data_IF_164629909301
#
_entry.id   IF_164629909301
#
_cell.length_a   1.000
_cell.length_b   1.000
_cell.length_c   1.000
_cell.angle_alpha   90.00
_cell.angle_beta   90.00
_cell.angle_gamma   90.00
#
_symmetry.space_group_name_H-M   'P 1'
#
loop_
_entity.id
_entity.type
_entity.pdbx_description
1 polymer ?
#
# COMPACT_ATOMS: atom_id res chain seq x y z
N UNK A 1 -9.17 -1.14 0.95
CA UNK A 1 -8.53 0.47 0.55
C UNK A 1 -7.41 0.19 1.75
N UNK A 2 -7.83 0.70 3.17
CA UNK A 2 -7.02 0.83 4.67
C UNK A 2 -5.83 -0.08 4.51
N UNK A 3 -6.48 -1.71 4.28
CA UNK A 3 -5.70 -2.91 4.69
C UNK A 3 -4.49 -2.31 3.47
N UNK A 4 -4.74 -2.01 2.59
CA UNK A 4 -3.76 -1.75 0.99
C UNK A 4 -2.81 -1.29 1.13
N UNK A 5 -3.01 0.03 1.97
CA UNK A 5 -2.37 0.90 2.27
C UNK A 5 -1.16 0.66 3.38
N UNK A 6 -1.71 -0.19 4.45
CA UNK A 6 -1.11 -0.12 5.44
C UNK A 6 -0.14 -1.60 5.08
N UNK A 7 -0.50 -2.44 4.65
CA UNK A 7 0.26 -3.29 3.86
C UNK A 7 1.42 -3.33 2.78
N UNK A 8 1.05 -2.13 1.66
CA UNK A 8 2.08 -1.80 0.58
C UNK A 8 3.08 -0.27 1.03
N UNK A 9 2.28 0.67 1.46
CA UNK A 9 2.84 1.90 1.71
C UNK A 9 2.78 3.01 0.32
N UNK A 10 1.99 2.54 -0.57
CA UNK A 10 1.77 2.88 -1.96
C UNK A 10 1.60 3.94 -1.68
N UNK A 11 1.13 5.41 -2.67
CA UNK A 11 0.82 6.43 -2.96
C UNK A 11 -0.68 6.60 -3.13
N UNK A 12 -1.27 7.61 -2.98
CA UNK A 12 -2.94 8.00 -3.05
C UNK A 12 -3.34 7.68 -4.46
N UNK A 13 -1.80 8.50 -5.02
CA UNK A 13 -2.38 8.62 -6.77
C UNK A 13 -1.77 7.30 -6.89
N UNK A 14 -1.42 6.38 -6.78
CA UNK A 14 -0.72 4.82 -7.13
C UNK A 14 -2.50 3.99 -6.66
N UNK A 15 -2.94 4.01 -5.72
CA UNK A 15 -4.29 3.45 -5.10
C UNK A 15 -5.45 3.99 -6.20
N UNK A 16 -5.37 5.42 -6.60
CA UNK A 16 -6.45 5.38 -7.23
C UNK A 16 -6.87 5.08 -8.72
N UNK A 17 -4.96 5.13 -9.27
CA UNK A 17 -4.67 4.36 -10.63
C UNK A 17 -4.92 2.39 -11.00
N UNK A 18 -5.02 2.14 -9.77
CA UNK A 18 -5.13 0.82 -9.66
C UNK A 18 -6.02 0.65 -10.81
N UNK A 19 -6.04 -0.56 -12.03
CA UNK A 19 -7.08 -0.84 -12.98
C UNK A 19 -7.70 -2.20 -12.39
N UNK A 20 -8.86 -3.20 -12.38
CA UNK A 20 -9.22 -4.06 -12.06
C UNK A 20 -10.15 -4.61 -13.18
N UNK A 21 -10.00 -6.03 -13.88
CA UNK A 21 -10.66 -6.74 -14.70
C UNK A 21 -10.88 -7.68 -14.35
N UNK A 22 -11.85 -8.48 -14.91
CA UNK A 22 -12.61 -9.71 -13.91
C UNK A 22 -12.35 -10.83 -14.96
N UNK A 23 -12.58 -9.94 -16.42
CA UNK A 23 -12.63 -11.16 -17.41
C UNK A 23 -11.15 -11.22 -18.13
N UNK A 24 -10.20 -10.09 -17.93
CA UNK A 24 -9.02 -9.56 -18.70
C UNK A 24 -8.39 -9.80 -17.51
N UNK A 25 -7.35 -11.00 -16.72
CA UNK A 25 -5.97 -11.01 -16.15
C UNK A 25 -5.13 -10.12 -16.39
N UNK A 26 -4.90 -9.65 -17.90
CA UNK A 26 -4.31 -9.15 -18.23
C UNK A 26 -4.44 -7.56 -18.52
N UNK A 27 -5.53 -7.21 -18.05
CA UNK A 27 -5.83 -6.01 -18.03
C UNK A 27 -6.08 -5.55 -16.68
N UNK A 28 -5.49 -6.56 -16.28
CA UNK A 28 -5.78 -6.25 -14.01
C UNK A 28 -4.60 -5.69 -13.47
N UNK A 29 -4.02 -5.09 -12.55
CA UNK A 29 -3.37 -4.65 -11.72
C UNK A 29 -3.21 -5.27 -10.57
N UNK A 30 -4.47 -6.14 -10.14
CA UNK A 30 -4.54 -6.82 -9.06
C UNK A 30 -4.36 -8.35 -9.69
N UNK A 31 -3.56 -9.45 -8.51
CA UNK A 31 -3.18 -10.56 -8.67
C UNK A 31 -3.37 -11.03 -7.66
N UNK A 32 -4.11 -11.62 -6.77
CA UNK A 32 -4.83 -12.17 -5.96
C UNK A 32 -4.25 -13.51 -5.30
N UNK A 33 -4.04 -14.31 -6.85
CA UNK A 33 -3.46 -15.57 -6.20
C UNK A 33 -1.92 -15.37 -5.66
N UNK A 34 -1.03 -14.60 -6.55
CA UNK A 34 0.05 -14.36 -6.08
C UNK A 34 -0.05 -13.06 -5.49
N UNK A 35 -1.01 -12.26 -4.23
CA UNK A 35 -1.01 -11.47 -3.42
C UNK A 35 0.03 -10.14 -4.24
N UNK A 36 -0.65 -9.95 -5.35
CA UNK A 36 0.29 -8.94 -6.11
C UNK A 36 -0.68 -7.72 -6.06
N UNK A 37 0.15 -6.41 -6.66
CA UNK A 37 -0.91 -5.22 -6.90
C UNK A 37 0.87 -4.46 -7.90
N UNK A 38 0.43 -4.66 -8.96
CA UNK A 38 1.23 -3.53 -10.06
C UNK A 38 0.44 -2.04 -9.59
N UNK A 39 1.72 -0.89 -9.53
CA UNK A 39 1.27 0.38 -9.33
C UNK A 39 1.96 1.16 -10.44
N UNK A 40 1.47 2.22 -10.74
CA UNK A 40 2.21 3.37 -11.96
C UNK A 40 3.06 4.39 -11.08
N UNK A 41 3.92 4.40 -10.38
CA UNK A 41 4.41 5.47 -10.31
C UNK A 41 4.51 6.92 -10.81
N UNK A 42 5.67 7.71 -10.44
CA UNK A 42 5.80 9.04 -11.37
C UNK A 42 6.26 8.32 -12.45
N UNK A 43 6.21 9.37 -13.59
CA UNK A 43 7.26 8.83 -15.11
C UNK A 43 7.04 7.40 -15.79
N UNK A 44 5.44 7.43 -15.56
CA UNK A 44 4.70 5.99 -15.75
C UNK A 44 5.65 4.55 -15.15
N UNK A 45 6.92 4.55 -14.47
CA UNK A 45 7.54 3.73 -14.19
C UNK A 45 6.02 2.48 -13.59
N UNK A 46 6.52 1.78 -13.68
CA UNK A 46 5.45 0.34 -12.65
C UNK A 46 6.37 -1.07 -12.16
N UNK A 47 5.87 -0.94 -10.95
CA UNK A 47 6.67 -1.84 -10.23
C UNK A 47 5.38 -2.86 -9.22
N UNK A 48 5.80 -3.64 -8.77
CA UNK A 48 4.62 -4.63 -8.20
C UNK A 48 5.24 -4.97 -6.82
N UNK A 49 3.85 -4.13 -6.13
CA UNK A 49 4.44 -4.97 -4.55
C UNK A 49 3.27 -6.02 -3.68
N UNK A 50 4.02 -6.49 -2.88
CA UNK A 50 3.36 -7.90 -2.21
C UNK A 50 2.40 -7.49 -1.22
N UNK A 51 0.97 -7.67 -1.16
CA UNK A 51 0.27 -8.12 0.18
C UNK A 51 0.11 -9.04 0.60
N UNK A 52 -0.28 -8.27 2.21
CA UNK A 52 -0.31 -9.89 3.49
C UNK A 52 -1.84 -10.48 3.23
N UNK A 53 -1.93 -11.31 3.52
CA UNK A 53 -2.82 -12.64 3.69
C UNK A 53 -4.29 -11.42 3.83
N UNK A 54 -4.22 -10.62 5.32
CA UNK A 54 -5.31 -10.01 5.22
C UNK A 54 -6.06 -8.57 4.56
N UNK A 55 -4.83 -8.60 3.51
CA UNK A 55 -4.81 -7.65 2.83
C UNK A 55 -5.64 -7.97 1.80
N UNK A 56 -5.20 -9.18 1.36
CA UNK A 56 -5.39 -9.92 0.36
C UNK A 56 -7.11 -10.58 0.18
N UNK A 57 -7.22 -10.77 1.70
CA UNK A 57 -8.86 -11.21 2.15
C UNK A 57 -9.64 -9.83 1.92
N UNK A 58 -9.27 -9.07 2.26
CA UNK A 58 -9.88 -7.53 2.17
C UNK A 58 -10.14 -6.83 1.11
N UNK A 59 -9.00 -7.39 0.06
CA UNK A 59 -9.56 -6.57 -1.30
C UNK A 59 -10.36 -8.29 -1.78
N UNK A 60 -10.11 -9.22 -1.96
CA UNK A 60 -11.00 -10.26 -2.54
C UNK A 60 -12.62 -9.87 -2.16
N UNK A 61 -12.92 -9.92 -0.66
CA UNK A 61 -14.42 -9.36 -0.21
C UNK A 61 -14.58 -7.84 -1.19
N UNK A 62 -13.94 -7.47 -1.19
CA UNK A 62 -14.20 -5.87 -1.70
C UNK A 62 -14.53 -6.39 -3.26
N UNK A 63 -13.70 -7.37 -4.21
CA UNK A 63 -13.97 -7.22 -5.43
C UNK A 63 -15.07 -7.92 -5.99
N UNK A 64 -15.47 -9.13 -4.91
CA UNK A 64 -16.43 -9.83 -5.15
C UNK A 64 -17.91 -8.77 -4.98
N UNK A 65 -18.13 -7.94 -4.00
CA UNK A 65 -19.06 -6.48 -3.90
C UNK A 65 -19.00 -5.60 -4.67
N UNK A 66 -17.98 -5.13 -5.05
CA UNK A 66 -17.51 -4.94 -6.66
C UNK A 66 -18.24 -5.20 -7.86
N UNK A 67 -18.46 -6.48 -7.53
CA UNK A 67 -19.26 -7.30 -8.93
C UNK A 67 -20.37 -6.59 -9.14
N UNK A 68 -20.72 -6.60 -8.16
CA UNK A 68 -22.96 -6.16 -7.40
C UNK A 68 -22.75 -4.68 -8.06
N UNK A 69 -22.21 -3.86 -8.65
CA UNK A 69 -22.12 -2.51 -8.45
C UNK A 69 -22.24 -1.97 -9.93
N UNK A 70 -22.98 -0.99 -10.25
CA UNK A 70 -23.89 -0.30 -11.68
C UNK A 70 -22.46 -0.18 -12.33
N UNK A 71 -21.48 0.35 -11.83
CA UNK A 71 -20.24 0.67 -12.76
C UNK A 71 -19.37 -0.06 -12.34
N UNK A 72 -19.14 -1.59 -12.45
CA UNK A 72 -18.39 -2.78 -12.45
C UNK A 72 -17.59 -2.92 -13.61
N UNK A 73 -18.51 -2.43 -14.65
CA UNK A 73 -17.32 -2.45 -16.02
C UNK A 73 -16.41 -1.21 -15.97
N UNK A 74 -16.35 -0.64 -15.25
CA UNK A 74 -15.01 0.76 -15.45
C UNK A 74 -13.55 0.04 -15.06
N UNK A 75 -12.95 0.44 -15.53
CA UNK A 75 -11.20 -0.23 -15.36
C UNK A 75 -10.69 -0.10 -13.93
N UNK A 76 -11.36 1.06 -13.20
CA UNK A 76 -10.68 1.60 -12.10
C UNK A 76 -11.52 0.31 -10.93
N UNK A 77 -10.59 0.00 -10.07
CA UNK A 77 -10.59 -1.18 -8.85
C UNK A 77 -11.31 -0.62 -7.62
N UNK A 78 -11.37 0.74 -7.84
CA UNK A 78 -11.85 1.50 -6.85
C UNK A 78 -13.27 2.46 -7.33
N UNK A 79 -14.22 2.17 -6.96
CA UNK A 79 -15.56 2.54 -7.21
C UNK A 79 -16.20 3.24 -6.42
N UNK A 80 -17.14 4.13 -6.07
CA UNK A 80 -17.74 4.93 -4.99
C UNK A 80 -18.86 4.06 -4.75
N UNK A 81 -19.74 5.06 -3.87
CA UNK A 81 -21.24 4.44 -3.22
C UNK A 81 -21.98 4.42 -4.29
N UNK A 82 -23.10 3.42 -3.98
CA UNK A 82 -24.45 4.00 -5.04
C UNK A 82 -23.70 4.21 -6.57
N UNK A 83 -24.46 4.76 -7.16
CA UNK A 83 -24.59 4.61 -8.85
C UNK A 83 -22.73 5.78 -8.96
N UNK A 84 -22.07 5.81 -7.71
CA UNK A 84 -21.38 7.13 -8.51
C UNK A 84 -19.86 6.06 -9.20
N UNK A 85 -19.46 6.99 -9.76
CA UNK A 85 -17.78 6.29 -10.55
C UNK A 85 -16.42 6.27 -9.79
N UNK A 86 -16.02 5.66 -10.79
CA UNK A 86 -14.41 5.92 -10.47
C UNK A 86 -14.26 6.74 -8.71
N UNK A 87 -13.69 6.45 -7.80
CA UNK A 87 -12.53 7.30 -6.52
C UNK A 87 -11.66 8.37 -7.53
N UNK A 88 -11.90 9.38 -7.12
CA UNK A 88 -10.52 10.02 -7.48
C UNK A 88 -9.70 9.74 -6.46
N UNK A 89 -8.63 10.36 -6.47
CA UNK A 89 -7.03 10.88 -5.37
C UNK A 89 -7.79 11.26 -3.99
N UNK A 90 -8.84 12.39 -4.56
CA UNK A 90 -8.99 13.32 -3.42
C UNK A 90 -10.80 12.31 -2.25
N UNK A 91 -11.40 11.73 -3.49
CA UNK A 91 -12.35 11.13 -2.60
C UNK A 91 -11.78 9.54 -1.75
N UNK A 92 -10.90 8.93 -1.88
CA UNK A 92 -9.62 8.08 -1.15
C UNK A 92 -9.32 8.56 0.30
N UNK A 93 -8.75 10.03 -0.11
CA UNK A 93 -7.61 11.03 1.01
C UNK A 93 -9.10 10.83 1.98
N UNK A 94 -10.64 12.00 1.72
CA UNK A 94 -11.52 11.76 2.55
C UNK A 94 -11.94 10.74 3.30
N UNK A 95 -12.43 9.91 2.23
CA UNK A 95 -12.95 8.48 2.96
C UNK A 95 -11.71 8.27 4.51
N UNK A 96 -10.26 7.78 4.19
CA UNK A 96 -9.69 7.71 5.15
C UNK A 96 -9.50 8.52 6.14
N UNK A 97 -9.79 10.13 5.92
CA UNK A 97 -9.97 10.87 7.20
C UNK A 97 -10.78 11.04 7.98
N UNK A 98 -12.17 10.49 7.42
CA UNK A 98 -13.27 10.54 8.16
C UNK A 98 -13.54 8.96 8.61
N UNK A 99 -12.91 8.03 8.27
CA UNK A 99 -12.85 6.71 9.35
C UNK A 99 -11.52 6.94 10.48
N UNK A 100 -10.09 7.69 9.97
CA UNK A 100 -9.77 8.33 10.87
C UNK A 100 -10.12 8.77 12.13
N UNK A 101 -11.37 10.05 12.04
CA UNK A 101 -11.89 10.68 12.86
C UNK A 101 -12.92 10.10 13.09
N UNK A 102 -13.53 9.03 12.76
CA UNK A 102 -14.65 8.20 13.98
C UNK A 102 -14.01 7.31 14.56
N UNK A 103 -12.48 7.00 14.42
CA UNK A 103 -11.57 6.42 15.86
C UNK A 103 -10.68 7.17 16.55
N UNK A 104 -10.90 8.66 16.35
CA UNK A 104 -10.26 9.61 17.38
C UNK A 104 -8.82 9.53 16.59
N UNK A 105 -8.57 9.37 15.37
CA UNK A 105 -7.35 9.15 14.78
C UNK A 105 -7.14 10.05 13.90
N UNK A 106 -6.42 11.09 13.21
CA UNK A 106 -5.77 11.79 12.24
C UNK A 106 -5.11 10.90 11.83
N UNK A 107 -5.75 10.03 10.72
CA UNK A 107 -5.83 9.21 9.92
C UNK A 107 -5.56 9.82 8.11
N UNK A 108 -3.97 10.06 7.52
CA UNK A 108 -4.17 9.97 6.06
C UNK A 108 -3.38 9.13 5.15
N UNK A 109 -3.10 9.28 3.69
CA UNK A 109 -2.07 8.51 3.41
C UNK A 109 -0.76 8.27 3.06
N UNK A 110 -0.38 9.51 3.51
CA UNK A 110 1.00 9.54 3.85
C UNK A 110 1.38 8.73 5.52
N UNK A 111 0.41 9.10 6.35
CA UNK A 111 0.88 8.02 7.66
C UNK A 111 0.56 6.84 7.52
N UNK A 112 0.32 6.06 6.12
CA UNK A 112 0.33 4.73 6.74
C UNK A 112 1.52 4.02 5.65
N UNK A 113 2.33 4.95 4.65
CA UNK A 113 3.84 5.04 4.18
C UNK A 113 4.44 5.02 5.04
N UNK A 114 4.62 6.27 6.26
CA UNK A 114 5.14 6.11 6.71
C UNK A 114 5.48 5.24 7.61
N UNK A 115 4.26 4.25 8.06
CA UNK A 115 3.98 3.11 9.02
C UNK A 115 4.47 2.01 8.83
N UNK A 116 4.40 1.78 7.18
CA UNK A 116 4.84 1.12 6.87
C UNK A 116 6.20 0.78 6.44
N UNK A 117 7.02 1.98 6.18
CA UNK A 117 8.60 1.82 6.03
C UNK A 117 9.03 2.14 6.98
N UNK A 118 8.77 2.30 8.43
CA UNK A 118 9.09 2.54 9.58
C UNK A 118 9.07 0.77 10.08
N UNK A 119 8.35 0.36 10.08
CA UNK A 119 7.51 -1.17 10.11
C UNK A 119 8.55 -2.50 10.12
N UNK A 120 8.96 -1.87 8.44
CA UNK A 120 9.96 -3.00 7.70
C UNK A 120 11.16 -2.38 8.15
N UNK A 121 11.74 -1.20 8.10
CA UNK A 121 12.98 -1.34 8.91
C UNK A 121 13.27 -1.60 10.39
N UNK A 122 12.12 -1.56 10.96
CA UNK A 122 11.99 -1.69 12.66
C UNK A 122 12.02 -3.41 11.94
N UNK A 123 11.55 -4.38 11.52
CA UNK A 123 11.54 -6.03 11.72
C UNK A 123 12.74 -6.00 10.93
N UNK A 124 14.02 -4.98 10.68
CA UNK A 124 15.08 -6.07 9.87
C UNK A 124 15.17 -6.14 8.49
N UNK A 125 14.04 -5.51 7.47
CA UNK A 125 13.67 -5.49 6.20
C UNK A 125 15.15 -4.71 5.39
N UNK A 126 15.31 -4.84 4.80
CA UNK A 126 16.55 -4.69 3.89
C UNK A 126 16.75 -3.08 3.30
N UNK A 127 17.04 -2.13 3.80
CA UNK A 127 16.50 -0.50 3.07
C UNK A 127 16.66 -0.27 1.84
N UNK A 128 17.24 -1.02 1.18
CA UNK A 128 17.51 -1.32 -0.29
C UNK A 128 16.26 -1.86 -1.39
N UNK A 129 15.79 -3.32 -0.67
CA UNK A 129 14.39 -3.38 -0.82
C UNK A 129 13.16 -2.55 -0.27
N UNK A 130 13.31 -1.70 0.60
CA UNK A 130 12.21 -1.15 0.72
C UNK A 130 12.30 0.49 -0.32
N UNK A 131 13.55 0.53 -0.77
CA UNK A 131 13.23 1.62 -1.54
C UNK A 131 12.80 1.32 -2.87
N UNK A 132 12.77 0.11 -3.08
CA UNK A 132 12.10 -0.56 -4.61
C UNK A 132 10.86 -0.74 -4.15
N UNK A 133 10.25 -1.39 -3.08
CA UNK A 133 9.16 -1.29 -2.61
C UNK A 133 8.07 -0.17 -2.60
N UNK A 134 8.80 1.02 -2.00
CA UNK A 134 8.41 2.34 -1.96
C UNK A 134 8.36 2.98 -3.48
N UNK A 135 9.55 2.90 -4.50
CA UNK A 135 9.44 3.19 -5.35
C UNK A 135 10.32 4.81 -4.94
N UNK A 136 11.39 4.84 -4.31
CA UNK A 136 12.64 5.80 -3.64
C UNK A 136 13.34 5.55 -4.79
N UNK A 137 14.00 6.43 -5.74
CA UNK A 137 15.23 6.72 -6.13
C UNK A 137 16.55 7.00 -5.42
N UNK A 138 16.31 7.64 -4.61
CA UNK A 138 17.41 8.61 -3.31
C UNK A 138 16.99 7.66 -2.33
N UNK A 139 18.20 7.48 -1.80
CA UNK A 139 18.76 7.51 -0.55
C UNK A 139 18.10 8.53 0.67
N UNK A 140 18.43 9.73 0.30
CA UNK A 140 17.43 10.97 1.16
C UNK A 140 16.15 10.07 1.96
N UNK A 141 15.19 9.91 0.84
CA UNK A 141 14.09 9.72 1.11
C UNK A 141 14.13 8.56 2.35
N UNK A 142 15.14 7.63 2.49
CA UNK A 142 15.49 6.35 3.35
C UNK A 142 15.85 7.39 4.67
N UNK A 143 16.50 8.21 5.10
CA UNK A 143 16.69 8.96 5.95
C UNK A 143 15.37 9.54 6.30
N UNK A 144 14.62 10.19 5.95
CA UNK A 144 13.56 10.69 6.39
C UNK A 144 12.93 9.74 7.35
N UNK A 145 12.63 8.58 6.71
CA UNK A 145 11.56 7.89 7.02
C UNK A 145 12.25 6.42 8.36
N UNK A 146 13.45 6.64 8.25
CA UNK A 146 14.20 5.36 8.92
C UNK A 146 15.05 6.63 10.41
N UNK A 147 15.13 7.84 10.57
CA UNK A 147 15.45 8.67 11.61
C UNK A 147 15.11 8.23 13.01
N UNK A 148 14.25 7.94 13.38
CA UNK A 148 13.74 7.85 14.72
C UNK A 148 14.06 6.85 15.55
N UNK A 149 14.30 5.60 14.73
CA UNK A 149 15.01 4.29 15.52
C UNK A 149 16.26 3.65 14.98
N UNK A 150 17.06 4.64 14.21
CA UNK A 150 18.40 3.64 13.99
C UNK A 150 19.55 3.40 15.02
N UNK A 151 19.66 3.84 16.30
CA UNK A 151 20.57 3.16 16.83
C UNK A 151 20.22 1.86 17.52
N UNK A 152 18.58 2.06 17.96
CA UNK A 152 18.19 0.68 18.41
C UNK A 152 17.89 -0.30 17.61
N UNK A 153 17.99 -0.01 16.25
CA UNK A 153 17.63 -1.18 15.20
C UNK A 153 19.15 -1.46 14.96
N UNK A 154 20.27 -1.00 14.96
CA UNK A 154 21.84 -0.72 14.45
C UNK A 154 22.34 -1.88 15.44
N UNK A 155 21.70 -1.42 17.35
CA UNK A 155 22.05 -2.99 18.06
C UNK A 155 21.09 -3.94 17.80
N UNK A 156 19.97 -4.03 17.77
CA UNK A 156 19.28 -5.46 17.31
C UNK A 156 19.77 -6.28 15.92
N UNK A 157 20.17 -5.31 15.27
CA UNK A 157 21.06 -5.93 14.22
C UNK A 157 22.56 -6.88 14.47
N UNK A 158 23.12 -5.94 15.16
CA UNK A 158 24.54 -6.35 15.52
C UNK A 158 24.33 -7.35 16.46
N UNK A 159 23.23 -7.61 17.82
CA UNK A 159 22.91 -8.43 18.51
C UNK A 159 22.93 -9.60 17.28
N UNK A 160 21.63 -9.92 16.47
CA UNK A 160 21.55 -11.06 15.85
C UNK A 160 22.44 -11.43 15.32
N UNK A 161 23.41 -10.67 14.31
CA UNK A 161 24.46 -10.95 13.14
C UNK A 161 25.12 -11.78 13.81
N UNK A 162 26.28 -11.05 15.20
CA UNK A 162 27.21 -10.97 15.84
C UNK A 162 26.73 -11.66 16.87
N UNK A 163 25.97 -12.22 17.64
CA UNK A 163 25.81 -13.26 18.58
C UNK A 163 24.98 -14.02 18.46
N UNK A 164 24.27 -14.40 16.87
CA UNK A 164 23.55 -15.02 16.85
C UNK A 164 21.74 -15.55 17.52
N UNK A 165 21.85 -14.67 18.31
CA UNK A 165 21.07 -14.01 19.26
C UNK A 165 19.32 -13.63 18.37
N UNK A 166 18.09 -14.65 18.23
CA UNK A 166 17.47 -14.55 17.21
C UNK A 166 15.94 -13.21 17.89
#
# INVERSE_FOLDING_TARGET
>A
MIAVFAATGIRLSELAGIRYDAEDPGCSDVDLWHREITVQGKGRKTRTVKISFDAARSLDRYIRARARHAQAYRPQLRLGTGNRGPMTASGIYQVIARRGRQCGIDAFPHRFRHHFSHTWLDRGGAPGDLMELNGWTSPQMLRRYGAGARSARARRSYDRIMTGTP
#
